data_IF_172466505280
#
_entry.id   IF_172466505280
#
_cell.length_a   1.000
_cell.length_b   1.000
_cell.length_c   1.000
_cell.angle_alpha   90.00
_cell.angle_beta   90.00
_cell.angle_gamma   90.00
#
_symmetry.space_group_name_H-M   'P 1'
#
loop_
_entity.id
_entity.type
_entity.pdbx_description
1 polymer ?
#
# COMPACT_ATOMS: atom_id res chain seq x y z
N UNK A 1 -10.04 22.26 9.52
CA UNK A 1 -8.76 22.13 10.26
C UNK A 1 -7.41 22.71 10.65
N UNK A 2 -6.78 22.67 11.51
CA UNK A 2 -5.60 23.92 12.06
C UNK A 2 -4.64 23.63 11.03
N UNK A 3 -3.98 25.03 10.69
CA UNK A 3 -3.15 24.80 9.89
C UNK A 3 -2.10 23.80 9.96
N UNK A 4 -1.23 22.91 9.66
CA UNK A 4 0.52 22.08 9.96
C UNK A 4 1.38 23.24 9.13
N UNK A 5 2.04 23.65 10.40
CA UNK A 5 3.12 24.13 10.16
C UNK A 5 3.74 23.69 9.03
N UNK A 6 4.52 24.57 7.98
CA UNK A 6 5.37 24.25 6.86
C UNK A 6 6.70 23.12 7.22
N UNK A 7 6.93 23.59 8.32
CA UNK A 7 8.42 22.59 8.85
C UNK A 7 7.32 21.34 9.20
N UNK A 8 6.80 21.09 9.78
CA UNK A 8 6.22 20.01 10.36
C UNK A 8 5.72 19.25 9.54
N UNK A 9 5.11 19.78 8.50
CA UNK A 9 4.58 18.82 6.90
C UNK A 9 5.58 18.09 6.64
N UNK A 10 6.63 19.10 6.51
CA UNK A 10 7.81 18.86 5.33
C UNK A 10 8.64 17.39 6.24
N UNK A 11 8.55 17.44 7.99
CA UNK A 11 9.25 16.12 8.24
C UNK A 11 8.16 15.39 8.33
N UNK A 12 7.05 15.19 8.05
CA UNK A 12 6.05 13.90 8.13
C UNK A 12 6.26 13.15 6.86
N UNK A 13 6.56 14.27 5.86
CA UNK A 13 6.15 13.80 4.10
C UNK A 13 7.79 13.15 4.04
N UNK A 14 8.73 13.82 5.08
CA UNK A 14 10.34 13.32 4.36
C UNK A 14 10.03 11.84 5.14
N UNK A 15 9.61 11.56 6.70
CA UNK A 15 9.65 10.24 7.06
C UNK A 15 8.24 8.85 6.21
N UNK A 16 7.62 10.24 6.17
CA UNK A 16 6.63 8.79 5.21
C UNK A 16 7.27 8.43 4.09
N UNK A 17 7.65 9.08 3.13
CA UNK A 17 8.57 8.49 2.23
C UNK A 17 9.73 7.61 2.44
N UNK A 18 10.61 7.67 3.23
CA UNK A 18 11.54 6.78 3.89
C UNK A 18 10.86 5.62 4.45
N UNK A 19 9.59 5.71 5.08
CA UNK A 19 9.07 4.42 5.23
C UNK A 19 8.71 3.36 3.97
N UNK A 20 8.12 4.34 2.99
CA UNK A 20 7.43 3.06 1.74
C UNK A 20 8.52 2.78 1.28
N UNK A 21 10.12 3.79 1.13
CA UNK A 21 11.52 3.09 0.55
C UNK A 21 11.73 2.17 1.35
N UNK A 22 11.82 2.07 2.40
CA UNK A 22 12.33 1.24 3.25
C UNK A 22 11.26 -0.38 3.31
N UNK A 23 10.18 -0.38 3.25
CA UNK A 23 9.25 -1.16 3.47
C UNK A 23 9.53 -1.67 1.83
N UNK A 24 10.09 -1.43 0.83
CA UNK A 24 10.29 -1.82 -0.48
C UNK A 24 11.44 -2.32 -0.36
N UNK A 25 12.36 -1.82 0.03
CA UNK A 25 13.71 -2.36 0.19
C UNK A 25 13.92 -3.81 0.86
N UNK A 26 13.12 -3.84 2.25
CA UNK A 26 13.05 -5.10 2.79
C UNK A 26 11.94 -6.40 1.58
N UNK A 27 11.05 -5.93 1.07
CA UNK A 27 10.15 -6.28 -0.21
C UNK A 27 11.41 -7.20 -0.95
N UNK A 28 12.14 -6.17 -1.79
CA UNK A 28 13.03 -6.82 -2.48
C UNK A 28 14.24 -7.64 -2.09
N UNK A 29 14.64 -7.47 -0.68
CA UNK A 29 15.47 -8.23 0.25
C UNK A 29 14.93 -9.98 0.43
N UNK A 30 13.86 -9.98 0.87
CA UNK A 30 13.12 -10.95 1.22
C UNK A 30 12.13 -11.90 -0.07
N UNK A 31 11.87 -11.23 -1.25
CA UNK A 31 11.43 -12.00 -2.34
C UNK A 31 12.32 -13.33 -2.86
N UNK A 32 11.71 -14.39 -3.25
CA UNK A 32 12.18 -15.31 -3.51
C UNK A 32 12.35 -14.91 -4.92
N UNK A 33 11.30 -14.67 -5.82
CA UNK A 33 11.69 -14.47 -7.16
C UNK A 33 12.25 -13.08 -7.18
N UNK A 34 12.81 -14.08 -8.87
CA UNK A 34 14.11 -12.92 -9.78
C UNK A 34 13.27 -11.76 -10.19
N UNK A 35 11.72 -11.49 -10.56
CA UNK A 35 11.28 -11.05 -10.46
C UNK A 35 11.14 -9.82 -9.60
N UNK A 36 10.73 -10.22 -8.21
CA UNK A 36 11.24 -9.22 -7.20
C UNK A 36 12.54 -9.06 -6.98
N UNK A 37 13.20 -9.77 -6.77
CA UNK A 37 14.79 -9.60 -6.16
C UNK A 37 15.38 -8.65 -6.92
N UNK A 38 15.57 -9.53 -8.42
CA UNK A 38 16.61 -8.29 -9.64
C UNK A 38 15.89 -7.81 -9.92
N UNK A 39 14.39 -8.08 -10.89
CA UNK A 39 14.04 -6.73 -11.85
C UNK A 39 13.02 -6.06 -11.19
N UNK A 40 13.02 -5.94 -9.78
CA UNK A 40 12.28 -5.19 -9.04
C UNK A 40 11.42 -4.99 -9.44
N UNK A 41 10.05 -5.88 -9.79
CA UNK A 41 9.08 -5.81 -9.90
C UNK A 41 7.84 -5.38 -8.83
N UNK A 42 7.79 -4.46 -8.09
CA UNK A 42 7.15 -4.26 -6.82
C UNK A 42 6.99 -2.81 -6.53
N UNK A 43 5.98 -2.27 -5.84
CA UNK A 43 5.62 -1.14 -5.15
C UNK A 43 5.36 -1.36 -3.88
N UNK A 44 5.59 -0.15 -3.11
CA UNK A 44 4.48 0.14 -1.76
C UNK A 44 4.18 1.36 -1.76
N UNK A 45 3.22 1.22 -0.33
CA UNK A 45 2.64 2.47 -0.39
C UNK A 45 1.72 2.84 1.10
N UNK A 46 1.31 4.04 1.77
CA UNK A 46 1.21 3.89 2.91
C UNK A 46 -0.92 4.74 2.50
N UNK A 47 -1.63 4.23 2.52
CA UNK A 47 -2.71 4.66 2.34
C UNK A 47 -3.43 5.06 3.54
N UNK A 48 -4.68 5.93 3.43
CA UNK A 48 -5.56 6.51 4.62
C UNK A 48 -6.34 5.67 4.42
N UNK A 49 -7.45 5.73 5.60
CA UNK A 49 -8.42 4.89 5.72
C UNK A 49 -9.47 5.01 4.62
N UNK A 50 -9.72 6.05 3.96
CA UNK A 50 -10.64 6.21 2.54
C UNK A 50 -9.40 5.83 1.26
N UNK A 51 -8.40 4.78 1.23
CA UNK A 51 -7.70 4.42 0.49
C UNK A 51 -7.25 5.44 -0.65
N UNK A 52 -7.11 6.25 -0.02
CA UNK A 52 -6.02 7.65 -0.69
C UNK A 52 -4.60 7.11 -0.76
N UNK A 53 -3.73 7.50 -1.55
CA UNK A 53 -2.78 7.47 -1.31
C UNK A 53 -1.78 9.01 -0.20
N UNK A 54 -1.33 8.33 0.60
CA UNK A 54 -0.74 8.98 1.63
C UNK A 54 1.02 9.44 0.91
N UNK A 55 1.22 8.27 0.60
CA UNK A 55 2.96 8.07 0.68
C UNK A 55 3.09 6.69 -0.64
N UNK A 56 4.24 6.70 -1.34
CA UNK A 56 4.52 5.92 -1.90
C UNK A 56 5.88 5.84 -2.67
N UNK A 57 6.16 4.48 -2.73
CA UNK A 57 7.73 4.15 -3.54
C UNK A 57 6.99 3.26 -4.92
N UNK A 58 7.18 3.94 -6.25
CA UNK A 58 6.29 3.45 -7.24
C UNK A 58 7.92 3.18 -8.02
N UNK A 59 8.06 2.33 -8.40
CA UNK A 59 9.29 1.66 -9.64
C UNK A 59 8.54 1.74 -10.80
N UNK A 60 7.27 0.76 -11.21
CA UNK A 60 6.28 0.63 -12.22
C UNK A 60 5.08 2.00 -12.56
N UNK A 61 5.31 2.55 -13.37
CA UNK A 61 4.12 3.93 -13.59
C UNK A 61 2.58 3.11 -13.30
N UNK A 62 2.91 1.85 -13.77
CA UNK A 62 1.29 1.16 -13.79
C UNK A 62 0.51 0.85 -12.37
N UNK A 63 1.79 0.40 -11.17
CA UNK A 63 1.55 0.79 -10.06
C UNK A 63 0.75 1.63 -8.90
N UNK A 64 1.24 2.85 -9.81
CA UNK A 64 0.59 4.33 -9.26
C UNK A 64 -1.00 4.52 -8.92
N UNK A 65 -1.85 3.86 -9.83
CA UNK A 65 -2.93 4.49 -10.17
C UNK A 65 -3.82 2.52 -9.29
N UNK A 66 -2.71 1.35 -8.43
CA UNK A 66 -3.29 0.75 -8.48
C UNK A 66 -3.96 0.05 -6.66
N UNK A 67 -2.93 0.67 -6.20
CA UNK A 67 -3.41 1.01 -4.56
C UNK A 67 -4.67 1.66 -4.31
N UNK A 68 -4.76 3.10 -4.57
CA UNK A 68 -6.34 3.18 -4.46
C UNK A 68 -7.08 2.58 -5.33
N UNK A 69 -6.88 2.21 -6.04
CA UNK A 69 -7.76 0.89 -6.81
C UNK A 69 -8.04 -0.46 -5.94
N UNK A 70 -7.33 -0.78 -5.48
CA UNK A 70 -6.94 -2.26 -4.83
C UNK A 70 -8.09 -1.90 -3.27
N UNK A 71 -7.55 -0.46 -2.31
CA UNK A 71 -7.62 -0.21 -1.68
C UNK A 71 -9.84 -0.38 -1.75
N UNK A 72 -9.93 0.42 -2.79
CA UNK A 72 -11.61 0.90 -3.13
C UNK A 72 -12.13 -0.62 -3.54
N UNK A 73 -11.63 -1.57 -4.14
CA UNK A 73 -11.97 -3.05 -3.69
C UNK A 73 -12.18 -3.70 -3.07
N UNK A 74 -11.42 -3.35 -1.95
CA UNK A 74 -11.39 -4.19 -0.35
C UNK A 74 -12.75 -3.14 0.50
N UNK A 75 -12.53 -1.88 0.22
CA UNK A 75 -13.62 -1.07 1.25
C UNK A 75 -15.26 -1.49 0.21
N UNK A 76 -15.02 -2.00 -0.84
CA UNK A 76 -16.41 -1.66 -1.02
C UNK A 76 -16.80 -3.37 -0.96
N UNK A 77 -16.47 -4.42 -0.48
CA UNK A 77 -16.86 -5.95 0.25
C UNK A 77 -16.59 -5.91 1.73
N UNK A 78 -15.98 -5.21 2.57
CA UNK A 78 -15.27 -5.08 3.55
C UNK A 78 -16.00 -3.69 4.55
N UNK A 79 -16.90 -3.79 5.57
CA UNK A 79 -17.50 -3.02 5.98
C UNK A 79 -16.14 -2.75 7.22
N UNK A 80 -16.56 -1.37 7.67
CA UNK A 80 -15.52 -0.72 8.95
C UNK A 80 -15.33 -1.74 10.28
N UNK A 81 -16.50 -2.75 10.09
CA UNK A 81 -16.35 -3.03 11.59
C UNK A 81 -15.85 -4.77 11.14
N UNK A 82 -15.50 -4.99 9.87
CA UNK A 82 -15.07 -6.31 9.36
C UNK A 82 -13.20 -5.97 9.75
N UNK A 83 -12.83 -4.84 9.36
CA UNK A 83 -11.64 -4.42 9.71
C UNK A 83 -11.11 -4.44 11.01
N UNK A 84 -9.54 -5.54 11.28
CA UNK A 84 -9.47 -5.54 12.54
C UNK A 84 -8.08 -5.19 12.78
N UNK A 85 -7.12 -4.77 13.87
CA UNK A 85 -5.75 -5.15 13.63
C UNK A 85 -5.27 -6.48 13.73
N UNK A 86 -3.71 -6.65 12.82
CA UNK A 86 -3.91 -7.78 12.46
C UNK A 86 -3.94 -8.54 11.18
N UNK A 87 -5.09 -7.75 10.29
CA UNK A 87 -5.63 -8.63 9.53
C UNK A 87 -4.85 -7.62 8.19
N UNK A 88 -4.95 -9.04 6.65
CA UNK A 88 -4.26 -8.56 6.02
C UNK A 88 -5.15 -9.27 4.72
N UNK A 89 -5.36 -8.42 3.54
CA UNK A 89 -6.27 -8.13 2.73
C UNK A 89 -5.32 -8.39 1.34
N UNK A 90 -5.80 -9.64 0.75
CA UNK A 90 -5.15 -10.06 -0.99
C UNK A 90 -5.91 -9.80 -1.57
N UNK A 91 -5.19 -9.46 -3.29
CA UNK A 91 -6.01 -9.47 -4.20
C UNK A 91 -5.82 -9.60 -4.90
N UNK A 92 -5.51 -10.27 -6.05
CA UNK A 92 -4.72 -10.10 -7.54
C UNK A 92 -6.60 -9.79 -8.82
N UNK A 93 -7.42 -9.23 -8.33
CA UNK A 93 -8.51 -9.79 -9.57
C UNK A 93 -8.59 -8.31 -10.05
N UNK A 94 -8.01 -8.33 -11.45
CA UNK A 94 -8.02 -6.68 -12.22
C UNK A 94 -9.55 -6.63 -12.07
N UNK A 95 -10.86 -6.54 -12.46
CA UNK A 95 -12.01 -6.21 -12.65
C UNK A 95 -12.60 -5.74 -11.04
N UNK A 96 -12.48 -6.75 -9.59
CA UNK A 96 -12.98 -6.37 -8.87
C UNK A 96 -12.33 -5.91 -7.27
N UNK A 97 -11.09 -6.27 -7.90
CA UNK A 97 -10.06 -5.65 -6.67
C UNK A 97 -9.45 -4.76 -6.89
N UNK A 98 -8.98 -4.27 -8.53
CA UNK A 98 -8.31 -3.26 -8.67
C UNK A 98 -6.78 -3.49 -9.13
N UNK A 99 -6.47 -4.63 -9.26
CA UNK A 99 -5.00 -5.13 -9.41
C UNK A 99 -5.16 -4.72 -11.22
N UNK A 100 -3.32 -4.34 -11.71
CA UNK A 100 -3.42 -4.41 -12.58
C UNK A 100 -3.41 -5.65 -13.56
N UNK A 101 -3.38 -6.43 -13.67
CA UNK A 101 -3.15 -7.90 -13.97
C UNK A 101 -2.96 -8.86 -13.10
N UNK A 102 -4.08 -10.58 -13.69
CA UNK A 102 -3.76 -11.22 -12.45
C UNK A 102 -2.35 -12.19 -12.32
N UNK A 103 -1.36 -11.64 -12.60
CA UNK A 103 -0.17 -11.38 -11.95
C UNK A 103 0.14 -10.77 -11.01
N UNK A 104 -0.26 -9.70 -10.95
CA UNK A 104 -0.12 -8.29 -9.55
C UNK A 104 -0.57 -8.87 -8.51
N UNK A 105 -0.13 -9.02 -7.62
CA UNK A 105 -0.62 -9.32 -6.82
C UNK A 105 -0.59 -8.05 -5.28
N UNK A 106 -1.43 -7.81 -4.86
CA UNK A 106 -1.65 -6.49 -3.79
C UNK A 106 -1.88 -7.63 -2.26
N UNK A 107 -1.28 -6.78 -1.70
CA UNK A 107 -1.47 -6.95 0.20
C UNK A 107 -2.18 -5.43 0.87
N UNK A 108 -2.68 -5.60 1.46
CA UNK A 108 -3.40 -4.29 2.05
C UNK A 108 -3.20 -4.80 3.94
N UNK A 109 -2.43 -4.43 5.19
CA UNK A 109 -2.49 -4.50 6.05
C UNK A 109 -3.42 -3.44 6.67
N UNK A 110 -4.27 -3.57 7.46
CA UNK A 110 -4.71 -2.05 8.16
C UNK A 110 -3.61 -1.82 9.61
N UNK A 111 -3.72 -0.05 9.41
CA UNK A 111 -2.98 0.41 10.29
C UNK A 111 -3.88 1.13 11.83
N UNK A 112 -3.18 0.56 12.51
CA UNK A 112 -4.15 0.70 13.94
C UNK A 112 -3.17 1.70 14.80
N UNK A 113 -3.96 2.61 15.54
CA UNK A 113 -3.37 3.88 16.42
C UNK A 113 -4.11 3.95 17.42
N UNK A 114 -3.49 3.60 18.99
CA UNK A 114 -4.65 3.87 19.92
C UNK A 114 -6.03 3.05 19.74
N UNK A 115 -6.03 2.30 19.11
CA UNK A 115 -7.24 1.57 18.61
C UNK A 115 -8.51 1.58 18.04
N UNK A 116 -7.74 2.74 16.98
CA UNK A 116 -8.53 3.32 16.17
C UNK A 116 -7.87 3.16 14.64
N UNK A 117 -8.48 2.74 13.67
CA UNK A 117 -7.97 2.24 12.14
C UNK A 117 -7.31 3.45 11.73
N UNK A 118 -6.25 3.59 11.44
CA UNK A 118 -6.03 4.88 10.72
C UNK A 118 -5.62 4.96 8.88
N UNK A 119 -5.46 3.86 8.63
CA UNK A 119 -5.55 3.88 7.15
C UNK A 119 -4.44 2.34 6.59
N UNK A 120 -3.70 2.03 5.62
CA UNK A 120 -3.43 0.86 5.16
C UNK A 120 -1.51 1.03 5.21
N UNK A 121 -0.83 -0.04 5.09
CA UNK A 121 0.47 -0.68 4.70
C UNK A 121 0.14 -1.43 3.54
N UNK A 122 0.33 -0.89 2.34
CA UNK A 122 0.02 -2.15 1.23
C UNK A 122 1.65 -1.86 0.06
N UNK A 123 1.22 -3.19 -0.35
CA UNK A 123 2.17 -3.55 -1.05
C UNK A 123 1.55 -4.15 -2.39
N UNK A 124 2.51 -4.52 -4.00
CA UNK A 124 2.11 -4.95 -4.53
C UNK A 124 3.40 -5.72 -5.29
N UNK A 125 2.87 -6.72 -5.63
CA UNK A 125 4.42 -7.56 -6.25
C UNK A 125 3.91 -8.58 -7.51
N UNK A 126 4.95 -8.91 -8.76
CA UNK A 126 4.19 -9.35 -9.36
C UNK A 126 4.61 -10.76 -9.05
N UNK A 127 4.15 -11.59 -9.95
CA UNK A 127 4.67 -12.94 -9.78
C UNK A 127 3.79 -13.36 -10.81
N UNK A 128 5.50 -14.79 -10.94
CA UNK A 128 5.56 -15.77 -12.02
C UNK A 128 4.33 -16.94 -11.97
#
# INVERSE_FOLDING_TARGET
MPTVDPVTLQVIQARLAGIVQEMQNSLFRTGYSTIIRESQDASCAILNRQGEVVAQHVVLPLHMGAFPACAAGILKNYIDDEVHEGDAFITNHPYLGGSPHAPDMAVLSPIFFQGEWVGFAANLAHKS
#
